data_IF_349650283818
#
_entry.id   IF_349650283818
#
_cell.length_a   1.000
_cell.length_b   1.000
_cell.length_c   1.000
_cell.angle_alpha   90.00
_cell.angle_beta   90.00
_cell.angle_gamma   90.00
#
_symmetry.space_group_name_H-M   'P 1'
#
loop_
_entity.id
_entity.type
_entity.pdbx_description
1 polymer ?
#
# COMPACT_ATOMS: atom_id res chain seq x y z
N UNK A 1 21.77 -35.71 5.23
CA UNK A 1 20.59 -35.62 5.76
C UNK A 1 19.48 -35.04 4.69
N UNK A 2 19.48 -35.03 3.39
CA UNK A 2 18.63 -34.67 2.26
C UNK A 2 17.12 -35.13 2.46
N UNK A 3 16.34 -34.37 2.80
CA UNK A 3 15.06 -34.57 3.03
C UNK A 3 14.46 -33.92 1.27
N UNK A 4 13.70 -34.91 0.88
CA UNK A 4 12.69 -34.95 -0.25
C UNK A 4 12.30 -33.50 -0.04
N UNK A 5 11.85 -32.23 -0.60
CA UNK A 5 11.23 -31.28 -0.57
C UNK A 5 10.72 -31.24 -2.21
N UNK A 6 9.73 -32.28 -2.69
CA UNK A 6 8.86 -31.86 -3.71
C UNK A 6 7.54 -31.04 -3.12
N UNK A 7 7.94 -29.30 -3.05
CA UNK A 7 7.16 -28.42 -2.80
C UNK A 7 5.84 -28.61 -4.10
N UNK A 8 5.07 -29.13 -3.69
CA UNK A 8 3.86 -28.76 -4.53
C UNK A 8 3.86 -27.33 -5.36
N UNK A 9 4.34 -27.21 -6.72
CA UNK A 9 3.96 -26.18 -8.19
C UNK A 9 2.53 -26.26 -8.24
N UNK A 10 1.80 -25.08 -8.17
CA UNK A 10 0.81 -24.75 -8.79
C UNK A 10 0.49 -25.08 -10.12
N UNK A 11 -1.32 -25.00 -10.27
CA UNK A 11 -1.35 -25.77 -11.95
C UNK A 11 -1.43 -24.50 -12.50
N UNK A 12 -1.08 -23.34 -11.88
CA UNK A 12 -0.24 -22.24 -12.79
C UNK A 12 1.12 -21.66 -13.49
N UNK A 13 1.92 -22.74 -12.14
CA UNK A 13 3.19 -22.64 -12.42
C UNK A 13 3.52 -21.53 -11.40
N UNK A 14 2.68 -21.33 -10.07
CA UNK A 14 3.20 -20.66 -9.05
C UNK A 14 3.74 -21.36 -8.06
N UNK A 15 4.62 -20.85 -7.11
CA UNK A 15 5.02 -21.33 -5.65
C UNK A 15 3.76 -20.57 -4.52
N UNK A 16 3.16 -21.15 -3.88
CA UNK A 16 2.77 -20.52 -3.07
C UNK A 16 3.02 -20.20 -1.82
N UNK A 17 4.18 -18.66 -2.40
CA UNK A 17 4.58 -17.66 -1.46
C UNK A 17 4.49 -16.69 -1.99
N UNK A 18 3.80 -15.62 -2.06
CA UNK A 18 3.28 -14.17 -2.53
C UNK A 18 4.75 -13.19 -2.40
N UNK A 19 5.98 -14.05 -1.57
CA UNK A 19 7.60 -13.27 -0.78
C UNK A 19 8.23 -14.66 -0.74
N UNK A 20 8.61 -15.76 -2.07
CA UNK A 20 8.72 -16.64 -2.13
C UNK A 20 10.53 -16.36 -2.53
N UNK A 21 11.85 -16.46 -2.02
CA UNK A 21 13.04 -16.46 -1.89
C UNK A 21 13.52 -15.96 -3.43
N UNK A 22 13.08 -16.77 -4.81
CA UNK A 22 13.79 -16.11 -5.96
C UNK A 22 13.91 -14.15 -6.15
N UNK A 23 12.98 -13.95 -6.00
CA UNK A 23 12.91 -12.35 -6.17
C UNK A 23 13.38 -11.64 -5.04
N UNK A 24 13.59 -11.76 -4.21
CA UNK A 24 14.26 -11.44 -2.82
C UNK A 24 16.32 -11.38 -3.55
N UNK A 25 16.23 -12.39 -3.07
CA UNK A 25 18.03 -12.69 -3.68
C UNK A 25 18.60 -12.43 -5.27
N UNK A 26 17.39 -13.14 -6.15
CA UNK A 26 18.20 -12.88 -7.11
C UNK A 26 18.22 -11.36 -8.16
N UNK A 27 17.69 -10.38 -7.74
CA UNK A 27 18.22 -8.95 -8.09
C UNK A 27 19.10 -8.32 -7.30
N UNK A 28 19.69 -8.86 -6.21
CA UNK A 28 20.84 -8.70 -5.59
C UNK A 28 21.88 -9.40 -5.90
N UNK A 29 22.34 -10.82 -6.23
CA UNK A 29 22.62 -11.47 -7.07
C UNK A 29 22.89 -11.24 -8.39
N UNK A 30 22.36 -10.72 -8.94
CA UNK A 30 22.49 -10.44 -10.05
C UNK A 30 23.35 -8.89 -10.68
N UNK A 31 23.06 -8.47 -9.53
CA UNK A 31 23.53 -6.64 -9.35
C UNK A 31 25.17 -6.91 -8.76
N UNK A 32 25.28 -8.04 -7.64
CA UNK A 32 26.39 -8.26 -7.04
C UNK A 32 27.13 -9.19 -8.62
N UNK A 33 26.75 -9.84 -9.08
CA UNK A 33 28.06 -10.82 -9.93
C UNK A 33 27.67 -9.56 -11.15
N UNK A 34 26.92 -8.53 -11.86
CA UNK A 34 27.43 -7.57 -12.56
C UNK A 34 28.43 -6.54 -12.39
N UNK A 35 28.82 -5.90 -10.66
CA UNK A 35 29.47 -5.40 -10.13
C UNK A 35 30.98 -6.01 -10.64
N UNK A 36 30.74 -7.52 -9.76
CA UNK A 36 32.01 -7.84 -9.82
C UNK A 36 32.51 -8.62 -11.11
N UNK A 37 31.71 -8.19 -12.17
CA UNK A 37 32.52 -9.19 -13.54
C UNK A 37 32.41 -9.98 -14.01
N UNK A 38 31.45 -10.91 -12.86
CA UNK A 38 31.47 -12.29 -13.23
C UNK A 38 30.31 -12.81 -13.34
N UNK A 39 29.10 -12.14 -14.18
CA UNK A 39 27.99 -12.26 -14.71
C UNK A 39 28.37 -13.67 -16.03
N UNK A 40 28.94 -13.03 -16.35
CA UNK A 40 28.73 -14.29 -17.55
C UNK A 40 29.97 -15.76 -17.78
N UNK A 41 30.06 -15.74 -16.42
CA UNK A 41 31.20 -16.42 -15.55
C UNK A 41 30.04 -17.87 -14.96
N UNK A 42 29.30 -16.99 -14.15
CA UNK A 42 28.25 -17.63 -13.35
C UNK A 42 26.76 -17.83 -13.76
N UNK A 43 26.55 -17.00 -14.80
CA UNK A 43 25.18 -16.89 -15.61
C UNK A 43 25.84 -17.42 -16.70
N UNK A 44 25.00 -18.80 -17.17
CA UNK A 44 24.92 -18.98 -18.69
C UNK A 44 23.90 -18.74 -19.38
N UNK A 45 23.93 -18.93 -20.74
CA UNK A 45 22.81 -18.45 -21.76
C UNK A 45 21.37 -18.94 -21.26
N UNK A 46 21.35 -19.69 -21.16
CA UNK A 46 19.90 -20.58 -20.37
C UNK A 46 19.46 -19.20 -19.10
N UNK A 47 20.47 -20.19 -18.32
CA UNK A 47 20.07 -18.63 -16.71
C UNK A 47 19.77 -17.48 -16.94
N UNK A 48 20.64 -16.90 -18.01
CA UNK A 48 19.71 -15.54 -18.15
C UNK A 48 18.50 -15.45 -19.07
N UNK A 49 18.11 -15.96 -19.79
CA UNK A 49 16.99 -16.04 -20.32
C UNK A 49 15.88 -16.69 -19.50
N UNK A 50 16.29 -17.60 -18.34
CA UNK A 50 15.04 -17.70 -17.41
C UNK A 50 14.72 -16.16 -16.72
N UNK A 51 15.59 -16.25 -15.80
CA UNK A 51 15.90 -14.65 -15.60
C UNK A 51 15.15 -13.68 -15.71
N UNK A 52 15.36 -13.35 -17.14
CA UNK A 52 14.81 -12.60 -18.00
C UNK A 52 13.20 -12.30 -18.05
N UNK A 53 12.86 -14.31 -18.02
CA UNK A 53 11.33 -14.66 -18.07
C UNK A 53 10.80 -14.13 -16.89
N UNK A 54 11.19 -14.69 -15.90
CA UNK A 54 10.56 -14.58 -14.69
C UNK A 54 10.92 -13.29 -14.16
N UNK A 55 11.53 -12.26 -14.33
CA UNK A 55 11.48 -11.40 -13.95
C UNK A 55 10.61 -10.14 -14.79
N UNK A 56 10.09 -10.05 -16.35
CA UNK A 56 9.05 -9.77 -17.80
C UNK A 56 8.11 -10.53 -16.33
N UNK A 57 7.99 -11.93 -16.05
CA UNK A 57 6.64 -11.79 -15.70
C UNK A 57 5.89 -11.14 -14.01
N UNK A 58 7.24 -10.81 -13.42
CA UNK A 58 7.20 -10.39 -12.11
C UNK A 58 7.08 -8.89 -12.18
N UNK A 59 7.16 -8.37 -13.11
CA UNK A 59 7.26 -6.83 -13.74
C UNK A 59 5.75 -6.21 -14.04
N UNK A 60 5.32 -7.90 -14.63
CA UNK A 60 3.89 -7.53 -15.45
C UNK A 60 2.48 -7.76 -14.39
N UNK A 61 2.76 -8.55 -13.14
CA UNK A 61 2.14 -8.97 -12.19
C UNK A 61 2.59 -7.09 -10.96
N UNK A 62 3.52 -6.98 -11.01
CA UNK A 62 3.91 -5.36 -10.55
C UNK A 62 2.89 -4.49 -11.10
N UNK A 63 3.24 -4.07 -11.87
CA UNK A 63 2.45 -2.77 -12.62
C UNK A 63 0.92 -3.03 -12.73
N UNK A 64 0.34 -4.28 -12.65
CA UNK A 64 -1.05 -4.17 -12.92
C UNK A 64 -1.61 -4.13 -11.38
N UNK A 65 -0.84 -4.29 -9.96
CA UNK A 65 -0.90 -3.90 -8.55
C UNK A 65 -0.88 -2.53 -8.85
N UNK A 66 -0.66 -1.47 -9.32
CA UNK A 66 0.12 -0.24 -9.36
C UNK A 66 -1.35 0.47 -10.15
N UNK A 67 -1.40 -0.06 -11.05
CA UNK A 67 -2.85 0.44 -12.25
C UNK A 67 -4.05 -0.34 -11.66
N UNK A 68 -4.35 -1.03 -10.48
CA UNK A 68 -5.18 -1.46 -9.80
C UNK A 68 -5.51 -0.13 -8.79
N UNK A 69 -4.22 0.27 -8.00
CA UNK A 69 -4.54 1.18 -7.22
C UNK A 69 -4.47 2.34 -7.57
N UNK A 70 -4.31 2.63 -8.63
CA UNK A 70 -4.50 4.40 -9.48
C UNK A 70 -5.78 4.30 -9.57
N UNK A 71 -6.61 3.35 -9.82
CA UNK A 71 -7.73 3.40 -10.34
C UNK A 71 -8.57 3.41 -9.15
N UNK A 72 -8.46 2.30 -8.14
CA UNK A 72 -9.19 2.45 -6.91
C UNK A 72 -8.88 3.90 -5.90
N UNK A 73 -7.74 4.71 -5.51
CA UNK A 73 -7.36 5.72 -4.88
C UNK A 73 -7.97 7.01 -5.57
N UNK A 74 -8.04 6.73 -7.31
CA UNK A 74 -8.28 7.97 -8.41
C UNK A 74 -7.22 8.86 -8.16
N UNK A 75 -5.78 8.32 -8.49
CA UNK A 75 -4.50 8.16 -8.48
C UNK A 75 -3.86 9.57 -7.16
N UNK A 76 -4.60 9.03 -6.01
CA UNK A 76 -3.88 9.51 -4.87
C UNK A 76 -3.28 8.91 -4.19
N UNK A 77 -3.26 7.53 -4.53
CA UNK A 77 -2.89 6.26 -3.43
C UNK A 77 -2.93 6.39 -1.85
N UNK A 78 -2.14 5.43 -1.40
CA UNK A 78 -2.21 5.88 0.11
C UNK A 78 -1.44 6.60 0.89
N UNK A 79 -0.13 7.14 0.10
CA UNK A 79 0.47 8.51 1.04
C UNK A 79 1.46 8.89 -0.15
N UNK A 80 2.07 9.85 0.49
CA UNK A 80 2.90 10.11 -0.50
C UNK A 80 3.77 9.64 -0.85
N UNK A 81 4.28 8.24 -0.41
CA UNK A 81 5.71 7.89 -0.51
C UNK A 81 5.54 6.98 -1.89
N UNK A 82 4.33 6.16 -1.60
CA UNK A 82 3.77 4.94 -2.66
C UNK A 82 3.03 6.23 -4.24
N UNK A 83 2.72 6.70 -3.44
CA UNK A 83 1.84 7.95 -4.68
C UNK A 83 3.18 8.23 -5.94
N UNK A 84 4.62 8.69 -5.14
CA UNK A 84 5.81 9.21 -6.28
C UNK A 84 5.97 8.16 -6.50
N UNK A 85 5.96 6.70 -6.28
CA UNK A 85 6.59 5.55 -7.23
C UNK A 85 5.45 4.99 -7.92
N UNK A 86 4.58 4.68 -7.58
CA UNK A 86 3.43 4.80 -8.72
C UNK A 86 3.48 5.81 -10.14
N UNK A 87 3.33 6.95 -9.43
CA UNK A 87 3.82 8.20 -10.86
C UNK A 87 5.08 8.06 -11.28
N UNK A 88 6.02 6.96 -11.07
CA UNK A 88 7.26 7.39 -11.39
C UNK A 88 6.84 5.82 -12.28
N UNK A 89 6.64 4.96 -11.91
CA UNK A 89 6.30 3.32 -12.67
C UNK A 89 5.23 4.22 -13.78
N UNK A 90 4.23 4.29 -13.57
CA UNK A 90 3.53 5.48 -14.86
C UNK A 90 3.95 6.09 -15.78
N UNK A 91 5.05 6.77 -15.56
CA UNK A 91 5.85 7.60 -16.26
C UNK A 91 7.35 6.96 -17.09
N UNK A 92 7.44 5.68 -16.66
CA UNK A 92 8.25 4.94 -17.54
C UNK A 92 7.54 3.90 -18.09
N UNK A 93 6.43 3.64 -18.36
CA UNK A 93 5.87 3.01 -18.81
C UNK A 93 5.28 3.93 -19.87
N UNK A 94 4.99 4.55 -20.07
CA UNK A 94 4.54 6.05 -21.18
C UNK A 94 4.29 7.29 -20.65
N UNK A 95 5.23 8.64 -20.77
CA UNK A 95 5.47 9.49 -19.98
C UNK A 95 4.44 10.48 -20.57
N UNK A 96 3.55 10.12 -21.36
CA UNK A 96 2.42 10.87 -22.97
C UNK A 96 0.94 9.97 -22.06
N UNK A 97 1.28 9.21 -21.36
CA UNK A 97 -0.24 8.37 -20.82
C UNK A 97 -1.18 9.33 -19.77
N UNK A 98 -2.33 8.73 -20.32
CA UNK A 98 -3.57 9.67 -19.77
C UNK A 98 -3.46 9.55 -17.69
N UNK A 99 -3.29 8.47 -17.56
CA UNK A 99 -2.51 7.91 -16.23
C UNK A 99 -1.38 8.63 -15.26
N UNK A 100 -0.58 8.93 -16.25
CA UNK A 100 0.39 10.13 -15.90
C UNK A 100 0.15 11.26 -15.69
N UNK A 101 -0.49 11.60 -16.53
CA UNK A 101 -1.43 13.09 -16.29
C UNK A 101 -1.89 13.31 -15.03
N UNK A 102 -2.96 12.31 -14.92
CA UNK A 102 -3.78 12.23 -13.51
C UNK A 102 -3.07 12.20 -12.32
N UNK A 103 -1.81 11.28 -12.61
CA UNK A 103 -1.01 11.31 -10.88
C UNK A 103 -0.48 13.05 -11.41
N UNK A 104 -0.03 13.74 -12.11
CA UNK A 104 0.41 14.84 -11.69
C UNK A 104 -0.83 16.34 -11.49
N UNK A 105 -2.13 15.72 -11.64
CA UNK A 105 -3.26 16.78 -11.15
C UNK A 105 -3.41 16.48 -9.96
N UNK A 106 -2.40 15.33 -9.43
CA UNK A 106 -2.64 14.54 -7.98
C UNK A 106 -1.45 15.21 -6.67
N UNK A 107 -0.52 16.17 -7.91
CA UNK A 107 0.51 16.38 -6.54
C UNK A 107 -0.15 17.16 -5.79
N UNK A 108 -0.79 18.29 -6.20
CA UNK A 108 -1.39 19.65 -5.17
C UNK A 108 -2.01 19.14 -4.43
N UNK A 109 -2.83 18.17 -4.04
CA UNK A 109 -3.42 16.88 -3.07
C UNK A 109 -2.48 17.07 -1.81
N UNK A 110 -1.32 16.88 -1.85
CA UNK A 110 0.00 16.57 -0.72
C UNK A 110 0.55 18.22 -0.53
N UNK A 111 0.21 18.85 -1.15
CA UNK A 111 0.93 20.46 -0.86
C UNK A 111 0.11 20.82 0.53
N UNK A 112 0.72 21.48 1.47
CA UNK A 112 0.83 21.95 3.15
C UNK A 112 1.67 23.09 2.93
N UNK A 113 1.05 24.47 2.84
CA UNK A 113 1.57 25.50 3.25
C UNK A 113 1.77 26.23 4.56
N UNK A 114 3.08 25.91 5.45
CA UNK A 114 2.94 26.25 6.73
C UNK A 114 4.35 27.26 6.98
N UNK A 115 4.19 28.00 8.19
CA UNK A 115 4.51 29.06 8.63
C UNK A 115 6.31 29.16 7.98
N UNK A 116 7.04 28.36 8.00
CA UNK A 116 8.22 27.99 7.28
C UNK A 116 8.39 27.55 5.79
N UNK A 117 7.07 27.70 5.34
CA UNK A 117 7.33 27.04 3.71
C UNK A 117 6.31 25.97 3.20
N UNK A 118 6.76 25.92 2.03
CA UNK A 118 5.90 24.46 1.37
C UNK A 118 6.24 23.23 2.04
N UNK A 119 5.27 22.20 2.08
CA UNK A 119 6.07 20.86 2.51
C UNK A 119 4.64 19.96 2.03
N UNK A 120 5.36 18.51 1.72
CA UNK A 120 4.88 17.82 1.85
C UNK A 120 4.02 16.67 2.69
N UNK A 121 2.59 16.67 2.79
CA UNK A 121 1.89 16.05 3.64
C UNK A 121 2.28 14.49 3.14
N UNK A 122 2.12 13.63 4.84
CA UNK A 122 2.39 11.97 4.48
C UNK A 122 0.56 11.43 3.84
N UNK A 123 -0.13 12.03 4.26
CA UNK A 123 -1.71 11.33 3.89
C UNK A 123 -2.41 12.84 4.64
N UNK A 124 -3.98 12.99 4.23
CA UNK A 124 -4.78 13.68 5.01
C UNK A 124 -5.46 13.28 6.25
N UNK A 125 -5.76 14.24 7.31
CA UNK A 125 -6.16 14.01 8.86
C UNK A 125 -7.60 14.26 8.74
N UNK A 126 -8.14 15.24 7.45
CA UNK A 126 -9.15 16.18 7.64
C UNK A 126 -10.18 15.25 8.54
N UNK A 127 -10.79 14.14 7.69
CA UNK A 127 -11.64 13.27 8.49
C UNK A 127 -11.74 13.01 9.95
N UNK A 128 -10.13 12.55 10.42
CA UNK A 128 -9.99 12.39 11.46
C UNK A 128 -10.58 13.41 12.67
N UNK A 129 -9.75 14.53 12.17
CA UNK A 129 -9.69 15.76 12.76
C UNK A 129 -11.32 16.33 12.46
N UNK A 130 -11.93 16.56 12.10
CA UNK A 130 -13.49 16.72 11.83
C UNK A 130 -14.04 15.41 12.99
N UNK A 131 -13.74 14.67 13.01
CA UNK A 131 -14.69 13.28 14.22
C UNK A 131 -13.64 13.43 15.66
N UNK A 132 -13.10 14.17 16.22
CA UNK A 132 -12.41 14.47 16.78
C UNK A 132 -12.93 15.70 17.33
N UNK A 133 -13.08 16.66 16.52
CA UNK A 133 -13.42 18.26 16.97
C UNK A 133 -15.10 17.72 17.35
N UNK A 134 -15.56 17.08 16.36
CA UNK A 134 -16.95 16.80 17.18
C UNK A 134 -17.21 15.99 18.48
N UNK A 135 -16.79 15.03 18.48
CA UNK A 135 -16.62 14.68 19.86
C UNK A 135 -16.34 15.44 21.05
N UNK A 136 -15.36 16.31 20.93
CA UNK A 136 -15.03 17.60 21.62
C UNK A 136 -15.96 18.40 22.02
N UNK A 137 -16.77 18.79 21.03
CA UNK A 137 -17.92 19.79 20.79
C UNK A 137 -19.44 18.87 21.72
N UNK A 138 -19.69 18.42 21.34
CA UNK A 138 -20.50 17.21 22.19
C UNK A 138 -19.93 17.00 23.25
N UNK A 139 -18.82 16.82 23.99
CA UNK A 139 -18.20 16.65 25.50
C UNK A 139 -18.54 17.96 26.25
N UNK A 140 -18.81 19.30 25.61
CA UNK A 140 -18.57 20.56 26.10
C UNK A 140 -19.98 21.17 26.22
N UNK A 141 -20.68 19.85 26.30
CA UNK A 141 -22.19 20.29 26.21
C UNK A 141 -23.03 21.36 25.17
N UNK A 142 -22.22 21.38 23.98
CA UNK A 142 -22.52 22.51 23.21
C UNK A 142 -23.31 21.51 21.81
N UNK A 143 -23.97 20.29 22.38
CA UNK A 143 -24.83 19.69 21.33
C UNK A 143 -25.83 20.35 20.51
N UNK A 144 -26.39 21.64 21.60
CA UNK A 144 -27.38 22.43 20.68
C UNK A 144 -26.60 23.42 19.77
N UNK A 145 -25.79 23.69 19.68
CA UNK A 145 -25.23 24.64 18.41
C UNK A 145 -24.96 23.83 17.24
N UNK A 146 -24.66 23.03 17.56
CA UNK A 146 -24.69 21.44 15.99
C UNK A 146 -25.73 21.34 15.46
N UNK A 147 -26.98 21.16 16.59
CA UNK A 147 -28.74 20.98 16.23
C UNK A 147 -29.08 22.35 15.48
N UNK A 148 -28.55 23.35 15.48
CA UNK A 148 -28.82 24.93 15.17
C UNK A 148 -28.70 25.00 13.55
N UNK A 149 -27.43 24.33 13.04
CA UNK A 149 -26.68 24.59 11.81
C UNK A 149 -27.53 24.08 10.83
N UNK A 150 -27.56 25.25 10.20
CA UNK A 150 -28.52 25.35 8.69
C UNK A 150 -28.34 24.02 7.77
N UNK A 151 -29.81 23.83 7.46
CA UNK A 151 -29.15 21.78 6.63
C UNK A 151 -28.94 22.69 4.95
N UNK A 152 -29.14 23.67 4.51
CA UNK A 152 -27.99 23.64 3.52
C UNK A 152 -26.17 23.72 3.78
N UNK A 153 -26.37 23.31 5.06
CA UNK A 153 -24.48 23.76 5.27
C UNK A 153 -24.25 22.22 5.61
N UNK A 154 -24.87 21.73 6.61
CA UNK A 154 -25.22 20.57 7.01
C UNK A 154 -25.40 19.10 6.04
N UNK A 155 -26.22 19.09 5.08
CA UNK A 155 -26.95 18.35 4.71
C UNK A 155 -27.73 17.52 4.65
N UNK A 156 -28.14 16.46 3.93
CA UNK A 156 -29.06 15.84 4.60
C UNK A 156 -29.01 14.64 5.29
N UNK A 157 -30.12 13.90 6.13
CA UNK A 157 -29.58 13.22 7.46
C UNK A 157 -28.69 12.04 6.85
N UNK A 158 -27.95 11.11 7.38
CA UNK A 158 -27.45 9.98 7.07
C UNK A 158 -28.92 8.99 7.30
N UNK A 159 -28.87 8.06 6.17
CA UNK A 159 -29.64 6.20 6.02
C UNK A 159 -29.53 5.57 7.43
N UNK A 160 -30.37 5.09 8.04
CA UNK A 160 -29.98 4.43 8.89
C UNK A 160 -28.87 3.38 8.10
N UNK A 161 -29.50 2.58 7.31
CA UNK A 161 -28.71 1.87 7.17
C UNK A 161 -27.41 1.60 7.00
N UNK A 162 -27.07 3.12 6.16
CA UNK A 162 -24.91 3.64 6.54
C UNK A 162 -24.71 3.07 7.66
N UNK A 163 -25.17 3.19 8.98
CA UNK A 163 -24.34 2.81 10.23
C UNK A 163 -24.70 1.91 10.22
N UNK A 164 -25.73 0.60 9.95
CA UNK A 164 -25.44 -0.38 10.12
C UNK A 164 -24.10 -1.20 8.90
N UNK A 165 -24.29 -0.97 8.11
CA UNK A 165 -22.94 -0.90 7.03
C UNK A 165 -21.81 -0.60 7.54
N UNK A 166 -21.54 0.63 8.38
CA UNK A 166 -20.53 0.78 9.42
C UNK A 166 -20.00 0.06 10.15
N UNK A 167 -20.87 -0.32 10.53
CA UNK A 167 -20.56 -1.26 11.61
C UNK A 167 -20.37 -3.12 11.51
N UNK A 168 -20.71 -3.19 10.26
CA UNK A 168 -20.28 -4.59 9.69
C UNK A 168 -19.39 -4.68 9.18
N UNK A 169 -18.40 -3.24 8.32
CA UNK A 169 -17.18 -3.13 7.84
C UNK A 169 -16.33 -2.66 9.14
N UNK A 170 -16.64 -2.22 10.45
CA UNK A 170 -15.66 -2.24 11.72
C UNK A 170 -15.63 -4.18 12.11
N UNK A 171 -16.51 -4.67 12.44
CA UNK A 171 -16.61 -5.88 12.78
C UNK A 171 -16.03 -7.11 11.59
N UNK A 172 -16.04 -6.74 10.34
CA UNK A 172 -15.17 -7.49 9.93
C UNK A 172 -13.93 -7.77 9.98
N UNK A 173 -13.39 -6.52 10.48
CA UNK A 173 -11.89 -6.17 10.77
C UNK A 173 -11.19 -6.95 12.54
N UNK A 174 -12.39 -7.64 13.14
CA UNK A 174 -12.00 -7.42 14.63
C UNK A 174 -10.93 -9.57 14.29
N UNK A 175 -9.79 -9.08 15.07
CA UNK A 175 -9.15 -10.47 15.36
C UNK A 175 -9.58 -11.29 16.09
N UNK A 176 -9.29 -12.72 15.97
CA UNK A 176 -10.04 -14.04 16.96
C UNK A 176 -9.53 -13.67 18.50
N UNK A 177 -8.66 -12.42 18.99
CA UNK A 177 -8.02 -12.18 20.14
C UNK A 177 -9.18 -11.18 20.89
N UNK A 178 -9.99 -10.41 19.74
CA UNK A 178 -10.90 -8.75 19.54
C UNK A 178 -10.14 -7.96 19.58
N UNK A 179 -9.67 -7.91 19.15
CA UNK A 179 -8.49 -5.90 18.98
C UNK A 179 -9.20 -5.98 17.23
N UNK A 180 -8.65 -4.68 16.75
CA UNK A 180 -9.11 -3.95 15.18
C UNK A 180 -7.59 -4.01 15.14
N UNK A 181 -7.10 -4.31 13.86
CA UNK A 181 -5.97 -3.69 13.16
C UNK A 181 -6.17 -2.33 12.57
N UNK A 182 -5.54 -1.63 11.94
CA UNK A 182 -5.62 -0.33 11.01
C UNK A 182 -6.47 -0.22 9.72
N UNK A 183 -6.07 -1.20 9.08
CA UNK A 183 -6.41 -1.07 7.81
C UNK A 183 -6.97 -2.55 7.12
N UNK A 184 -6.53 -3.76 7.62
CA UNK A 184 -6.96 -4.84 7.37
C UNK A 184 -6.61 -5.95 7.72
N UNK A 185 -7.45 -7.23 8.18
CA UNK A 185 -7.36 -8.11 9.20
C UNK A 185 -5.98 -8.64 9.20
N UNK A 186 -5.08 -9.42 10.34
CA UNK A 186 -3.98 -9.35 10.32
C UNK A 186 -3.74 -10.89 9.28
N UNK A 187 -3.15 -11.09 8.42
CA UNK A 187 -2.92 -12.02 7.00
C UNK A 187 -1.95 -13.00 7.38
N UNK A 188 -0.63 -12.41 8.14
CA UNK A 188 0.41 -12.79 8.13
C UNK A 188 1.67 -12.72 9.69
N UNK A 189 2.30 -13.84 9.66
CA UNK A 189 2.54 -13.91 11.12
C UNK A 189 3.78 -13.07 12.04
N UNK A 190 4.28 -12.32 13.10
CA UNK A 190 4.66 -11.99 13.50
C UNK A 190 6.12 -12.21 13.31
N UNK A 191 6.92 -13.43 12.86
CA UNK A 191 8.15 -13.80 12.71
C UNK A 191 8.69 -13.47 10.99
N UNK A 192 7.57 -12.72 10.64
CA UNK A 192 7.95 -11.62 9.21
C UNK A 192 8.50 -10.59 9.12
N UNK A 193 8.38 -10.04 10.63
CA UNK A 193 8.98 -8.79 10.82
C UNK A 193 10.42 -8.85 10.96
N UNK A 194 10.83 -10.01 11.44
CA UNK A 194 12.86 -10.62 11.02
C UNK A 194 12.96 -10.62 9.73
N UNK A 195 11.81 -10.35 8.72
CA UNK A 195 12.47 -9.97 7.29
C UNK A 195 12.50 -8.58 7.12
N UNK A 196 12.60 -7.80 8.04
CA UNK A 196 11.88 -6.31 7.28
C UNK A 196 13.24 -5.30 7.43
N UNK A 197 13.55 -4.58 5.80
CA UNK A 197 14.49 -4.60 5.43
C UNK A 197 14.52 -3.10 6.07
N UNK A 198 14.18 -2.42 6.38
CA UNK A 198 13.36 -0.92 6.88
C UNK A 198 14.48 -0.72 8.51
N UNK A 199 15.59 0.15 7.82
CA UNK A 199 16.47 0.47 8.93
C UNK A 199 16.14 1.46 9.78
N UNK A 200 14.77 1.97 9.99
CA UNK A 200 14.52 3.20 10.91
C UNK A 200 12.83 2.70 11.63
N UNK A 201 12.55 1.85 10.89
CA UNK A 201 11.12 1.44 11.37
C UNK A 201 10.72 0.14 11.82
N UNK A 202 10.11 -0.03 12.66
CA UNK A 202 10.14 -1.14 12.95
C UNK A 202 8.43 -1.23 13.13
N UNK A 203 7.98 -3.11 13.12
CA UNK A 203 6.50 -3.61 12.84
C UNK A 203 6.04 -3.26 11.81
N UNK A 204 6.31 -3.39 10.31
CA UNK A 204 6.06 -2.63 9.42
C UNK A 204 5.70 -3.78 8.17
N UNK A 205 6.09 -4.89 8.70
CA UNK A 205 5.43 -6.19 7.32
C UNK A 205 4.15 -6.61 7.89
N UNK A 206 3.66 -6.56 9.02
CA UNK A 206 2.46 -7.29 9.20
C UNK A 206 1.28 -5.89 9.91
N UNK A 207 -0.25 -6.14 9.73
CA UNK A 207 -0.88 -5.01 10.39
C UNK A 207 -1.03 -6.00 12.00
N UNK A 208 -1.06 -4.92 12.90
CA UNK A 208 -1.24 -5.31 14.30
C UNK A 208 -2.06 -4.67 14.91
N UNK A 209 -2.35 -4.91 16.14
CA UNK A 209 -3.15 -3.89 17.09
C UNK A 209 -2.75 -3.36 18.07
#
# INVERSE_FOLDING_TARGET
MWGDSSGSEGSDGHWPAESAGPLFFLQPLVMALYITGSLDVVLGAEHKKEIVRYLQKALQIAIEHVRYEDENSRYLCIGSVEKVLCLLARWVEDPNSEAYKLHLARIPDYFWLAEDGLKIQSFGSQMWDAAFAIQAILSCDAALLLSEMPTDLVGDQMETQRFFDAVNVILSLQSSNGGFPAWEPQRAYRWLEKFNPTEFFEDTLIETE
#
